data_IF_153449468922
#
_entry.id   IF_153449468922
#
_cell.length_a   1.000
_cell.length_b   1.000
_cell.length_c   1.000
_cell.angle_alpha   90.00
_cell.angle_beta   90.00
_cell.angle_gamma   90.00
#
_symmetry.space_group_name_H-M   'P 1'
#
loop_
_entity.id
_entity.type
_entity.pdbx_description
1 polymer ?
#
# COMPACT_ATOMS: atom_id res chain seq x y z
N UNK A 1 18.65 10.19 -22.73
CA UNK A 1 18.20 9.98 -21.66
C UNK A 1 18.11 10.86 -20.86
N UNK A 2 16.82 11.85 -20.31
CA UNK A 2 16.59 13.18 -19.95
C UNK A 2 17.67 12.77 -18.38
N UNK A 3 17.48 14.15 -17.86
CA UNK A 3 18.42 14.40 -16.75
C UNK A 3 17.82 14.25 -15.07
N UNK A 4 18.16 13.55 -14.31
CA UNK A 4 17.36 13.49 -13.04
C UNK A 4 16.47 14.62 -12.53
N UNK A 5 15.43 14.50 -12.82
CA UNK A 5 14.53 15.54 -11.99
C UNK A 5 14.26 15.45 -10.14
N UNK A 6 14.63 16.36 -9.53
CA UNK A 6 14.24 16.64 -7.99
C UNK A 6 12.56 16.24 -8.00
N UNK A 7 12.07 15.62 -7.29
CA UNK A 7 10.49 15.81 -6.80
C UNK A 7 10.09 16.08 -5.78
N UNK A 8 10.45 16.02 -4.84
CA UNK A 8 10.37 16.48 -3.21
C UNK A 8 11.78 16.70 -2.55
N UNK A 9 12.02 17.90 -0.79
CA UNK A 9 12.89 17.71 -0.59
C UNK A 9 12.38 17.28 1.03
N UNK A 10 12.59 16.50 1.51
CA UNK A 10 12.15 15.97 3.02
C UNK A 10 13.02 16.40 3.92
N UNK A 11 12.73 16.85 5.27
CA UNK A 11 13.97 17.28 6.09
C UNK A 11 14.71 16.16 6.68
N UNK A 12 14.31 15.06 6.80
CA UNK A 12 15.69 14.10 6.98
C UNK A 12 15.79 12.75 5.90
N UNK A 13 14.74 11.95 5.80
CA UNK A 13 14.99 11.10 4.93
C UNK A 13 13.86 10.79 4.19
N UNK A 14 13.83 9.99 3.18
CA UNK A 14 12.70 9.50 2.08
C UNK A 14 13.25 8.21 2.25
N UNK A 15 12.54 7.17 2.21
CA UNK A 15 12.88 5.58 1.93
C UNK A 15 11.79 4.74 1.65
N UNK A 16 11.40 3.55 0.97
CA UNK A 16 10.61 3.12 0.06
C UNK A 16 9.79 3.89 -0.55
N UNK A 17 10.45 4.27 -1.63
CA UNK A 17 9.18 4.86 -2.75
C UNK A 17 8.16 4.01 -3.69
N UNK A 18 7.68 4.39 -4.45
CA UNK A 18 6.91 3.67 -5.40
C UNK A 18 6.05 4.33 -6.05
N UNK A 19 6.13 4.05 -7.28
CA UNK A 19 4.82 4.93 -8.46
C UNK A 19 3.72 4.03 -9.13
N UNK A 20 2.98 4.84 -9.72
CA UNK A 20 1.94 4.00 -10.32
C UNK A 20 1.12 4.60 -11.32
N UNK A 21 0.91 4.58 -12.43
CA UNK A 21 0.16 5.02 -13.81
C UNK A 21 -1.11 5.14 -13.06
N UNK A 22 -2.49 6.20 -13.13
CA UNK A 22 -3.58 6.08 -13.52
C UNK A 22 -3.81 5.88 -14.99
N UNK A 23 -4.77 5.71 -15.38
CA UNK A 23 -5.66 5.44 -16.41
C UNK A 23 -5.80 6.56 -17.40
N UNK A 24 -5.65 7.75 -17.05
CA UNK A 24 -5.35 8.93 -17.50
C UNK A 24 -4.14 9.59 -17.65
N UNK A 25 -3.38 8.56 -17.52
CA UNK A 25 -1.66 8.61 -18.24
C UNK A 25 -0.87 9.48 -16.86
N UNK A 26 -1.86 10.56 -15.62
CA UNK A 26 -1.00 10.42 -14.38
C UNK A 26 -0.14 9.89 -13.62
N UNK A 27 0.97 10.29 -13.48
CA UNK A 27 2.12 9.43 -12.30
C UNK A 27 1.52 9.81 -11.30
N UNK A 28 0.93 8.56 -10.61
CA UNK A 28 1.35 8.75 -9.05
C UNK A 28 2.83 8.37 -8.17
N UNK A 29 3.29 9.25 -7.15
CA UNK A 29 4.28 8.51 -6.42
C UNK A 29 4.04 8.90 -5.46
N UNK A 30 4.42 7.69 -4.46
CA UNK A 30 4.13 7.50 -3.31
C UNK A 30 5.63 6.89 -1.95
N UNK A 31 6.07 7.93 -0.84
CA UNK A 31 7.01 7.48 -0.17
C UNK A 31 6.28 7.52 1.07
N UNK A 32 7.81 6.80 1.81
CA UNK A 32 7.96 7.52 3.65
C UNK A 32 8.37 8.03 3.63
N UNK A 33 8.17 9.43 4.59
CA UNK A 33 8.99 10.59 4.85
C UNK A 33 9.30 10.18 6.45
N UNK A 34 10.54 10.38 6.93
CA UNK A 34 10.98 10.11 8.36
C UNK A 34 11.46 11.55 9.09
N UNK A 35 10.93 11.48 10.14
CA UNK A 35 10.84 12.39 11.14
C UNK A 35 12.33 12.32 12.67
N UNK A 36 12.96 12.63 12.27
CA UNK A 36 14.53 11.80 13.56
C UNK A 36 14.45 12.48 14.43
N UNK A 37 13.28 13.75 14.36
CA UNK A 37 13.53 14.49 15.50
C UNK A 37 12.30 14.30 16.34
N UNK A 38 11.47 13.63 15.92
CA UNK A 38 10.40 13.18 16.90
C UNK A 38 9.57 11.65 16.70
N UNK A 39 10.76 10.94 15.92
CA UNK A 39 10.91 9.40 16.00
C UNK A 39 9.82 8.52 15.25
N UNK A 40 9.06 9.10 14.20
CA UNK A 40 8.11 9.01 13.37
C UNK A 40 8.47 8.97 11.95
N UNK A 41 7.10 8.55 11.57
CA UNK A 41 7.41 8.37 9.35
C UNK A 41 5.99 8.38 9.20
N UNK A 42 5.69 9.41 8.23
CA UNK A 42 4.38 9.20 7.47
C UNK A 42 4.27 8.75 5.91
N UNK A 43 3.69 8.71 5.49
CA UNK A 43 3.13 8.31 3.89
C UNK A 43 3.13 9.46 3.32
N UNK A 44 3.59 10.42 2.12
CA UNK A 44 3.17 11.08 1.24
C UNK A 44 2.62 10.48 0.09
N UNK A 45 2.17 11.38 -0.67
CA UNK A 45 1.74 11.04 -2.49
C UNK A 45 2.34 12.12 -3.15
N UNK A 46 2.33 12.47 -4.41
CA UNK A 46 2.44 13.56 -5.12
C UNK A 46 2.01 12.83 -6.63
N UNK A 47 1.63 13.73 -7.52
CA UNK A 47 1.16 13.32 -8.85
C UNK A 47 1.49 14.58 -9.68
N UNK A 48 1.85 13.33 -10.98
CA UNK A 48 2.56 13.95 -12.19
C UNK A 48 1.69 14.48 -13.37
N UNK A 49 1.09 15.14 -13.99
CA UNK A 49 -0.33 15.13 -15.22
C UNK A 49 0.61 15.62 -16.71
N UNK A 50 2.10 15.12 -16.48
CA UNK A 50 2.60 15.33 -17.86
C UNK A 50 3.18 16.58 -17.85
N UNK A 51 2.94 17.76 -16.97
CA UNK A 51 3.09 19.40 -17.21
C UNK A 51 3.58 19.86 -15.77
N UNK A 52 3.13 19.83 -14.71
CA UNK A 52 2.94 20.16 -13.58
C UNK A 52 3.00 19.23 -12.74
N UNK A 53 3.90 18.61 -11.60
CA UNK A 53 3.57 18.45 -10.68
C UNK A 53 2.47 18.98 -8.76
N UNK A 54 1.48 17.75 -8.40
CA UNK A 54 0.97 18.13 -7.16
C UNK A 54 1.51 18.92 -6.19
N UNK A 55 0.74 19.50 -5.07
CA UNK A 55 1.97 19.74 -3.58
C UNK A 55 1.98 17.98 -3.37
N UNK A 56 3.00 17.69 -2.37
CA UNK A 56 2.66 15.77 -1.47
C UNK A 56 1.80 16.68 -0.60
N UNK A 57 0.86 15.43 -0.52
CA UNK A 57 0.06 15.14 0.33
C UNK A 57 -0.06 13.75 1.19
N UNK A 58 0.26 14.51 2.26
CA UNK A 58 0.65 13.57 4.23
C UNK A 58 -1.23 12.45 4.08
N UNK A 59 -0.88 11.37 3.70
CA UNK A 59 -2.00 10.28 3.71
C UNK A 59 -2.30 9.49 4.77
N UNK A 60 -1.14 9.78 6.16
CA UNK A 60 -1.65 9.82 7.76
C UNK A 60 -2.46 10.93 8.07
N UNK A 61 -3.63 10.05 9.04
CA UNK A 61 -4.01 11.17 9.40
C UNK A 61 -3.86 11.57 11.25
N UNK A 62 -2.99 10.54 11.39
CA UNK A 62 -2.46 9.88 13.26
C UNK A 62 -1.06 10.56 13.74
N UNK A 63 -0.97 11.63 13.98
CA UNK A 63 0.23 11.84 14.51
C UNK A 63 1.29 11.30 14.88
N UNK A 64 1.42 10.62 16.18
CA UNK A 64 1.65 9.59 17.00
C UNK A 64 2.07 8.19 16.77
N UNK A 65 1.76 7.58 15.63
CA UNK A 65 1.95 6.25 14.72
C UNK A 65 3.35 6.59 14.09
N UNK A 66 4.43 5.18 13.56
CA UNK A 66 5.12 5.61 12.58
C UNK A 66 4.59 4.94 11.45
N UNK A 67 4.05 5.13 10.19
CA UNK A 67 4.20 4.73 9.10
C UNK A 67 5.00 4.17 8.22
N UNK A 68 5.10 2.66 7.73
CA UNK A 68 6.32 2.27 6.84
C UNK A 68 5.82 1.74 5.67
N UNK A 69 6.93 1.57 4.99
CA UNK A 69 6.74 0.32 3.55
C UNK A 69 5.37 1.11 2.97
N UNK A 70 4.94 1.88 2.66
CA UNK A 70 4.31 1.89 1.90
C UNK A 70 3.94 1.26 0.35
N UNK A 71 2.55 0.59 -0.18
CA UNK A 71 2.50 -0.10 -1.15
C UNK A 71 1.23 1.05 -2.15
N UNK A 72 1.49 1.34 -3.33
CA UNK A 72 0.30 1.92 -3.82
C UNK A 72 -0.04 0.75 -5.45
N UNK A 73 -1.43 1.04 -5.41
CA UNK A 73 -2.50 0.16 -6.62
C UNK A 73 -3.04 0.83 -7.27
N UNK A 74 -3.23 1.61 -8.54
CA UNK A 74 -4.43 1.80 -8.99
C UNK A 74 -5.40 1.19 -10.00
N UNK A 75 -6.33 0.80 -9.40
CA UNK A 75 -7.29 0.34 -10.12
C UNK A 75 -7.65 0.59 -11.67
N UNK A 76 -8.21 -0.36 -12.69
CA UNK A 76 -8.75 0.62 -14.45
C UNK A 76 -9.63 0.83 -14.33
N UNK A 77 -10.59 1.57 -13.29
CA UNK A 77 -11.59 2.90 -12.94
C UNK A 77 -10.49 3.67 -12.34
N UNK A 78 -9.62 4.13 -12.13
CA UNK A 78 -8.83 5.34 -11.30
C UNK A 78 -9.11 5.45 -10.13
N UNK A 79 -9.41 4.40 -9.30
CA UNK A 79 -9.20 4.05 -7.52
C UNK A 79 -8.06 3.69 -7.24
N UNK A 80 -7.80 4.65 -6.29
CA UNK A 80 -5.91 4.65 -5.82
C UNK A 80 -6.02 3.89 -4.45
N UNK A 81 -5.35 2.86 -4.50
CA UNK A 81 -5.28 2.15 -3.29
C UNK A 81 -4.00 2.32 -2.52
N UNK A 82 -3.52 2.87 -1.26
CA UNK A 82 -2.39 2.94 -0.57
C UNK A 82 -2.56 2.22 0.97
N UNK A 83 -1.50 1.06 1.13
CA UNK A 83 -1.78 0.40 2.17
C UNK A 83 0.02 0.81 2.72
N UNK A 84 0.05 0.77 4.53
CA UNK A 84 0.98 0.90 4.67
C UNK A 84 1.62 -0.16 6.18
N UNK A 85 2.41 -0.10 6.50
CA UNK A 85 2.57 -1.13 8.42
C UNK A 85 2.49 0.79 9.26
N UNK A 86 1.45 0.43 10.21
CA UNK A 86 1.61 1.26 11.53
C UNK A 86 0.75 0.71 12.41
N UNK A 87 1.64 -0.67 13.05
CA UNK A 87 1.67 -1.82 13.77
C UNK A 87 -0.10 -2.35 13.51
N UNK A 88 0.43 -2.92 11.86
CA UNK A 88 -0.38 -3.63 11.52
C UNK A 88 -0.68 -2.93 10.13
N UNK A 89 -1.33 -3.76 9.47
CA UNK A 89 -2.00 -3.06 8.20
C UNK A 89 -2.86 -1.92 7.96
N UNK A 90 -2.81 -0.28 7.35
CA UNK A 90 -3.92 0.52 7.24
C UNK A 90 -4.01 0.52 5.29
N UNK A 91 -5.04 0.79 5.24
CA UNK A 91 -5.71 1.11 3.53
C UNK A 91 -6.21 2.61 3.95
N UNK A 92 -5.79 3.04 2.67
CA UNK A 92 -6.65 4.40 2.31
C UNK A 92 -6.49 4.14 0.79
N UNK A 93 -7.70 5.12 0.76
CA UNK A 93 -8.71 4.83 -0.54
C UNK A 93 -8.74 6.24 -1.29
N UNK A 94 -8.23 6.66 -2.61
CA UNK A 94 -8.81 7.34 -3.17
C UNK A 94 -10.08 7.57 -4.07
N UNK A 95 -11.29 7.83 -4.15
CA UNK A 95 -12.74 7.69 -4.95
C UNK A 95 -12.35 8.54 -6.16
N UNK A 96 -11.98 8.24 -7.41
CA UNK A 96 -11.70 8.69 -8.30
C UNK A 96 -13.07 9.25 -9.13
N UNK A 97 -14.68 8.52 -8.71
CA UNK A 97 -15.68 9.59 -9.46
C UNK A 97 -16.23 10.44 -8.35
N UNK A 98 -15.62 10.64 -7.17
CA UNK A 98 -16.08 11.77 -6.01
C UNK A 98 -14.81 12.29 -6.11
N UNK A 99 -13.44 12.15 -6.68
CA UNK A 99 -12.47 12.81 -6.60
C UNK A 99 -11.44 13.12 -5.15
N UNK A 100 -12.37 12.25 -4.16
CA UNK A 100 -11.78 12.15 -3.17
C UNK A 100 -10.94 11.61 -1.86
N UNK A 101 -10.06 11.35 -0.76
CA UNK A 101 -9.65 10.60 -0.29
C UNK A 101 -10.25 9.99 0.79
N UNK A 102 -10.85 8.82 1.13
CA UNK A 102 -11.39 8.06 2.30
C UNK A 102 -10.71 8.57 3.08
N UNK A 103 -11.19 8.39 4.54
CA UNK A 103 -10.96 8.35 6.10
C UNK A 103 -9.88 6.29 5.69
N UNK A 104 -8.68 6.49 6.11
CA UNK A 104 -8.07 5.23 6.69
C UNK A 104 -8.72 3.96 7.06
N UNK A 105 -8.64 3.10 6.57
CA UNK A 105 -9.31 1.78 7.41
C UNK A 105 -7.94 1.17 7.95
N UNK A 106 -7.92 0.18 8.92
CA UNK A 106 -7.32 -0.24 9.49
C UNK A 106 -8.28 -2.27 9.09
N UNK A 107 -6.61 -2.65 8.76
CA UNK A 107 -6.88 -4.09 7.94
C UNK A 107 -6.47 -5.36 9.00
N UNK A 108 -5.45 -4.66 9.27
CA UNK A 108 -5.09 -5.62 10.96
C UNK A 108 -4.12 -5.21 11.75
N UNK A 109 -4.51 -5.87 13.35
CA UNK A 109 -3.57 -5.37 14.10
C UNK A 109 -2.42 -5.62 14.00
N UNK A 110 -1.12 -5.52 15.12
CA UNK A 110 0.07 -5.65 15.24
C UNK A 110 0.16 -7.01 15.59
N UNK A 111 -0.58 -8.15 16.17
CA UNK A 111 -0.29 -9.67 16.25
C UNK A 111 -0.80 -10.40 14.79
N UNK A 112 -0.82 -9.75 13.65
CA UNK A 112 -0.71 -10.01 12.16
C UNK A 112 0.18 -9.40 11.39
N UNK A 113 1.49 -8.35 11.98
CA UNK A 113 1.95 -7.65 11.51
C UNK A 113 1.54 -6.60 10.44
N UNK A 114 2.48 -6.22 9.56
CA UNK A 114 2.43 -5.32 8.66
C UNK A 114 3.04 -5.45 7.49
N UNK A 115 3.91 -6.15 7.43
CA UNK A 115 5.40 -5.88 6.67
C UNK A 115 4.97 -5.62 5.06
N UNK A 116 5.41 -4.87 4.11
CA UNK A 116 5.21 -4.84 2.71
C UNK A 116 4.11 -5.69 2.44
N UNK A 117 2.74 -4.42 2.17
CA UNK A 117 1.79 -4.99 2.24
C UNK A 117 1.40 -5.08 0.77
N UNK A 118 0.99 -5.83 0.22
CA UNK A 118 0.89 -5.60 -1.60
C UNK A 118 -0.94 -5.56 -1.78
N UNK A 119 -1.45 -5.23 -3.08
CA UNK A 119 -2.67 -4.89 -3.25
C UNK A 119 -2.32 -5.34 -4.58
N UNK A 120 -3.67 -5.43 -5.02
CA UNK A 120 -4.78 -5.94 -6.40
C UNK A 120 -6.27 -5.96 -6.44
N UNK A 121 -6.51 -5.29 -7.42
CA UNK A 121 -7.76 -4.82 -7.78
C UNK A 121 -8.42 -6.22 -8.98
N UNK A 122 -9.55 -6.57 -9.01
CA UNK A 122 -10.06 -6.68 -9.70
C UNK A 122 -11.19 -6.08 -10.82
N UNK A 123 -11.63 -6.26 -12.07
CA UNK A 123 -12.27 -5.87 -12.64
C UNK A 123 -13.80 -5.40 -12.21
N UNK A 124 -13.95 -5.93 -11.15
CA UNK A 124 -15.52 -5.30 -10.06
C UNK A 124 -14.94 -4.54 -8.86
N UNK A 125 -13.92 -4.18 -8.75
CA UNK A 125 -13.17 -3.57 -7.34
C UNK A 125 -13.22 -4.09 -6.41
N UNK A 126 -12.80 -5.50 -6.49
CA UNK A 126 -12.72 -6.09 -5.45
C UNK A 126 -11.08 -6.38 -4.83
N UNK A 127 -11.19 -6.18 -3.42
CA UNK A 127 -9.84 -5.29 -3.36
C UNK A 127 -8.90 -6.65 -2.64
N UNK A 128 -7.68 -7.19 -2.40
CA UNK A 128 -7.36 -7.83 -2.14
C UNK A 128 -6.01 -7.41 -1.38
N UNK A 129 -5.53 -7.86 -0.07
CA UNK A 129 -4.43 -6.77 0.70
C UNK A 129 -3.21 -8.57 0.84
N UNK A 130 -2.27 -8.34 0.79
CA UNK A 130 -1.10 -9.63 1.25
C UNK A 130 -0.60 -8.74 1.60
N UNK A 131 0.04 -9.43 2.97
CA UNK A 131 1.44 -8.50 4.01
C UNK A 131 1.99 -10.08 4.88
N UNK A 132 2.85 -9.73 4.97
CA UNK A 132 3.55 -10.68 6.38
C UNK A 132 3.81 -10.13 7.63
N UNK A 133 4.11 -11.06 8.47
CA UNK A 133 4.37 -11.16 9.93
C UNK A 133 5.73 -11.38 9.94
N UNK A 134 6.67 -10.49 9.97
CA UNK A 134 8.23 -10.98 10.13
C UNK A 134 9.03 -12.03 11.52
N UNK A 135 7.70 -11.29 12.52
CA UNK A 135 8.23 -11.63 13.50
C UNK A 135 7.95 -13.27 14.02
N UNK A 136 6.47 -13.44 13.44
CA UNK A 136 5.86 -15.16 13.24
C UNK A 136 6.30 -15.52 12.33
N UNK A 137 6.93 -15.23 11.23
CA UNK A 137 7.30 -15.92 9.65
C UNK A 137 5.79 -16.52 9.00
N UNK A 138 4.77 -15.77 9.47
CA UNK A 138 3.62 -15.68 8.61
C UNK A 138 2.44 -14.87 8.00
N UNK A 139 2.40 -15.63 6.16
CA UNK A 139 1.96 -14.38 5.20
C UNK A 139 0.47 -14.78 5.45
N UNK A 140 -0.66 -13.63 5.27
CA UNK A 140 -1.53 -12.96 5.60
C UNK A 140 -2.24 -12.47 4.26
N UNK A 141 -3.65 -12.97 4.42
CA UNK A 141 -4.08 -11.86 3.31
C UNK A 141 -5.46 -11.06 4.00
N UNK A 142 -6.45 -10.67 3.50
CA UNK A 142 -7.26 -10.05 3.67
C UNK A 142 -8.27 -9.17 2.64
N UNK A 143 -9.49 -9.92 2.08
CA UNK A 143 -9.85 -9.02 0.98
C UNK A 143 -11.11 -8.69 1.42
N UNK A 144 -11.75 -7.50 0.01
CA UNK A 144 -12.82 -7.04 0.43
C UNK A 144 -13.57 -7.54 -1.10
N UNK A 145 -14.62 -8.14 -0.60
CA UNK A 145 -15.31 -8.83 -2.01
C UNK A 145 -16.86 -8.31 -2.16
N UNK A 146 -17.29 -7.83 -2.77
CA UNK A 146 -18.34 -6.85 -2.90
C UNK A 146 -18.50 -5.37 -2.06
N UNK A 147 -18.08 -5.23 -1.00
CA UNK A 147 -17.99 -3.94 -0.50
C UNK A 147 -17.67 -4.04 1.08
N UNK A 148 -17.58 -5.45 1.04
CA UNK A 148 -17.60 -6.33 2.43
C UNK A 148 -15.87 -6.79 2.75
N UNK A 149 -15.63 -6.33 3.87
CA UNK A 149 -14.18 -7.03 4.43
C UNK A 149 -14.44 -8.53 5.25
N UNK A 150 -13.56 -9.63 4.37
CA UNK A 150 -13.36 -10.74 5.01
C UNK A 150 -12.41 -10.76 6.04
N UNK A 151 -12.80 -12.10 7.19
CA UNK A 151 -11.68 -12.26 8.01
C UNK A 151 -10.08 -11.78 7.45
N UNK A 152 -9.30 -12.06 8.07
CA UNK A 152 -8.08 -11.88 7.85
C UNK A 152 -7.51 -13.70 7.81
N UNK A 153 -6.83 -14.38 6.96
CA UNK A 153 -6.33 -15.78 6.55
C UNK A 153 -5.02 -15.74 6.28
N UNK A 154 -4.67 -16.36 7.12
CA UNK A 154 -3.20 -17.40 7.15
C UNK A 154 -3.46 -17.72 5.47
N UNK A 155 -2.01 -17.34 4.61
CA UNK A 155 -1.76 -17.89 3.60
C UNK A 155 -0.85 -19.08 3.64
N UNK A 156 0.28 -19.00 4.55
CA UNK A 156 1.56 -19.83 4.59
C UNK A 156 0.82 -21.41 5.18
N UNK A 157 1.79 -22.55 5.17
CA UNK A 157 1.47 -23.58 5.52
C UNK A 157 1.69 -23.43 7.02
N UNK A 158 0.91 -24.30 7.92
CA UNK A 158 1.12 -23.39 9.46
C UNK A 158 2.50 -24.71 9.70
N UNK A 159 3.22 -24.01 10.58
CA UNK A 159 4.02 -24.39 10.57
C UNK A 159 5.79 -23.99 9.82
N UNK A 160 5.03 -23.36 8.82
CA UNK A 160 6.56 -22.82 7.97
C UNK A 160 7.14 -21.69 8.32
N UNK A 161 7.98 -21.27 8.48
CA UNK A 161 8.12 -19.84 8.56
C UNK A 161 8.00 -19.30 6.81
N UNK A 162 7.25 -17.94 6.20
CA UNK A 162 6.90 -17.47 5.44
C UNK A 162 7.31 -15.84 5.59
N UNK A 163 7.45 -15.43 4.59
CA UNK A 163 8.00 -14.00 4.16
C UNK A 163 8.27 -13.40 2.65
N UNK A 164 7.74 -12.06 2.67
CA UNK A 164 7.65 -11.57 1.01
C UNK A 164 6.92 -12.38 -0.11
N UNK A 165 6.21 -10.87 -0.58
CA UNK A 165 5.53 -11.76 -1.51
C UNK A 165 4.80 -10.95 -2.38
N UNK A 166 4.34 -11.34 -3.54
CA UNK A 166 3.45 -10.27 -4.22
C UNK A 166 1.54 -11.15 -4.62
N UNK A 167 0.97 -10.00 -4.89
CA UNK A 167 -0.25 -10.69 -5.37
C UNK A 167 -0.50 -9.95 -6.48
N UNK A 168 -1.21 -10.54 -7.55
CA UNK A 168 -1.97 -9.91 -8.67
C UNK A 168 -3.39 -10.67 -9.20
N UNK A 169 -3.70 -9.77 -9.68
CA UNK A 169 -5.58 -10.08 -10.16
C UNK A 169 -5.54 -10.21 -11.60
N UNK A 170 -6.01 -11.22 -12.10
CA UNK A 170 -6.48 -11.06 -13.31
C UNK A 170 -7.44 -10.82 -14.31
N UNK A 171 -7.85 -10.42 -14.91
CA UNK A 171 -8.76 -9.63 -15.98
C UNK A 171 -10.16 -10.90 -15.91
N UNK A 172 -9.83 -12.18 -15.62
CA UNK A 172 -10.56 -13.30 -15.47
C UNK A 172 -10.99 -13.42 -14.09
N UNK A 173 -11.24 -12.69 -12.82
CA UNK A 173 -11.33 -12.44 -11.82
C UNK A 173 -9.95 -13.40 -10.81
N UNK A 174 -9.34 -13.87 -11.16
CA UNK A 174 -8.68 -15.13 -10.62
C UNK A 174 -7.53 -14.25 -9.66
N UNK A 175 -7.37 -14.50 -8.30
CA UNK A 175 -6.21 -14.02 -7.78
C UNK A 175 -4.86 -14.96 -7.42
N UNK A 176 -4.01 -14.59 -7.71
CA UNK A 176 -2.22 -14.91 -7.49
C UNK A 176 -1.56 -14.62 -6.90
N UNK A 177 -1.29 -15.67 -5.75
CA UNK A 177 -0.16 -14.84 -4.59
C UNK A 177 1.18 -15.05 -4.82
N UNK A 178 2.20 -15.31 -4.53
CA UNK A 178 3.53 -15.91 -4.33
C UNK A 178 4.30 -15.59 -3.16
N UNK A 179 4.79 -16.47 -2.18
CA UNK A 179 5.56 -16.10 -0.99
C UNK A 179 6.79 -17.00 -1.35
N UNK A 180 7.47 -17.11 -0.26
CA UNK A 180 8.63 -17.60 -0.09
C UNK A 180 8.97 -18.31 1.41
N UNK A 181 8.91 -19.51 1.84
CA UNK A 181 8.27 -19.79 2.80
C UNK A 181 9.59 -21.37 2.84
N UNK A 182 10.34 -21.75 4.13
CA UNK A 182 10.78 -22.64 4.72
C UNK A 182 10.25 -23.86 5.17
N UNK A 183 10.58 -25.08 5.70
CA UNK A 183 10.06 -25.70 5.85
C UNK A 183 11.45 -26.15 6.90
#
# INVERSE_FOLDING_TARGET
MSVPIKVTSTPDASKWAQCAFAPDGRLYIIWQEQYKATGGSDIFIISYNGRTWSTPLNLKNYPYSPADRPYIHISAKGNIYVAWDEWGVVLREYNAQSQTWLSPVRLSTYEYGGFEPCIATDPDENVYVFWYNDQAGIVYSRSRIAGSWEPIKQMSTPGATAKQGAIAAGRDGRVWCMWREKQ
#
